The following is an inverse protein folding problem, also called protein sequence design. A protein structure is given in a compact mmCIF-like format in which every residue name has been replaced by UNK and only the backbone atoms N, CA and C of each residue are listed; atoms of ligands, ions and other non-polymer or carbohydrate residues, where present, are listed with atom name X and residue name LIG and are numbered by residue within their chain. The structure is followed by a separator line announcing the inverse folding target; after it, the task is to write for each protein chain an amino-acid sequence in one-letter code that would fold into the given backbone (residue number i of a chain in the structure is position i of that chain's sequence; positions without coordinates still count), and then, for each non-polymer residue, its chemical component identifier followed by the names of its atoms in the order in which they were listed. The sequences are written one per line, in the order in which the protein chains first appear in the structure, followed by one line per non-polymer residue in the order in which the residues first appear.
data_IF_933109862242
#
_entry.id   IF_933109862242
#
_cell.length_a   1.000
_cell.length_b   1.000
_cell.length_c   1.000
_cell.angle_alpha   90.00
_cell.angle_beta   90.00
_cell.angle_gamma   90.00
#
_symmetry.space_group_name_H-M   'P 1'
#
loop_
_entity.id
_entity.type
_entity.pdbx_description
1 polymer ?
#
# COMPACT_ATOMS: atom_id res chain seq x y z
N UNK A 1 -12.29 42.06 -19.93
CA UNK A 1 -12.65 40.99 -18.82
C UNK A 1 -14.16 40.89 -18.66
N UNK A 2 -13.59 39.37 -19.12
CA UNK A 2 -15.12 38.19 -18.68
C UNK A 2 -15.87 38.63 -17.40
N UNK A 3 -17.11 38.98 -17.57
CA UNK A 3 -17.99 38.80 -16.16
C UNK A 3 -18.19 37.69 -15.92
N UNK A 4 -18.01 37.40 -14.45
CA UNK A 4 -17.97 36.30 -13.25
C UNK A 4 -19.82 36.26 -13.40
N UNK A 5 -20.47 35.11 -14.06
CA UNK A 5 -21.57 34.83 -13.39
C UNK A 5 -21.50 34.41 -12.31
N UNK A 6 -22.17 35.01 -11.45
CA UNK A 6 -22.77 34.18 -10.16
C UNK A 6 -23.88 33.34 -10.23
N UNK A 7 -24.08 32.30 -9.09
CA UNK A 7 -24.51 31.34 -8.95
C UNK A 7 -25.75 31.39 -7.66
N UNK A 8 -26.46 31.35 -7.25
CA UNK A 8 -27.17 31.04 -6.01
C UNK A 8 -27.54 29.69 -6.07
N UNK A 9 -27.33 29.13 -4.66
CA UNK A 9 -27.24 27.82 -4.08
C UNK A 9 -28.08 27.70 -3.21
N UNK A 10 -29.00 26.91 -2.76
CA UNK A 10 -29.62 26.53 -1.83
C UNK A 10 -28.94 25.64 -1.22
N UNK A 11 -28.88 25.82 0.09
CA UNK A 11 -27.85 25.09 1.26
C UNK A 11 -29.00 24.30 2.29
N UNK A 12 -29.16 23.15 2.48
CA UNK A 12 -29.76 22.66 4.01
C UNK A 12 -29.20 23.47 5.76
N UNK A 13 -29.63 22.94 6.37
CA UNK A 13 -28.81 23.50 7.60
C UNK A 13 -27.71 22.33 8.33
N UNK A 14 -27.89 21.18 7.75
CA UNK A 14 -26.81 20.49 8.25
C UNK A 14 -25.28 20.29 7.28
N UNK A 15 -25.81 20.70 5.15
CA UNK A 15 -24.47 21.28 4.74
C UNK A 15 -24.26 22.19 5.24
N UNK A 16 -25.07 23.46 5.32
CA UNK A 16 -24.02 24.64 6.09
C UNK A 16 -23.42 24.36 7.10
N UNK A 17 -23.73 23.79 8.18
CA UNK A 17 -22.94 23.58 8.75
C UNK A 17 -21.43 22.81 8.77
N UNK A 18 -21.72 21.46 8.00
CA UNK A 18 -20.84 21.11 7.57
C UNK A 18 -19.88 21.75 6.73
N UNK A 19 -19.94 23.13 6.06
CA UNK A 19 -19.05 24.19 5.16
C UNK A 19 -18.97 25.03 5.97
N UNK A 20 -19.14 25.30 7.52
CA UNK A 20 -18.78 26.25 8.51
C UNK A 20 -18.02 25.82 8.94
N UNK A 21 -17.88 24.25 9.47
CA UNK A 21 -17.07 23.46 10.06
C UNK A 21 -15.86 23.17 9.12
N UNK A 22 -16.01 23.07 8.34
CA UNK A 22 -15.02 23.01 6.92
C UNK A 22 -13.93 24.10 6.85
N UNK A 23 -14.75 25.38 6.49
CA UNK A 23 -14.09 26.95 6.66
C UNK A 23 -13.15 27.11 7.48
N UNK A 24 -13.63 26.68 8.87
CA UNK A 24 -13.00 27.12 9.80
C UNK A 24 -11.59 25.71 9.78
N UNK A 25 -11.75 24.88 10.02
CA UNK A 25 -10.52 23.62 9.89
C UNK A 25 -9.68 24.24 8.72
N UNK A 26 -10.49 24.61 7.21
CA UNK A 26 -9.54 24.66 6.06
C UNK A 26 -8.64 26.29 6.87
N UNK A 27 -9.00 26.76 7.52
CA UNK A 27 -8.57 28.12 7.70
C UNK A 27 -8.62 29.26 6.42
N UNK A 28 -9.94 28.74 5.25
CA UNK A 28 -10.48 29.31 4.52
C UNK A 28 -11.22 31.03 5.00
N UNK A 29 -10.75 31.81 4.25
CA UNK A 29 -11.25 33.57 5.01
C UNK A 29 -12.76 33.68 4.42
N UNK A 30 -13.08 32.72 3.32
CA UNK A 30 -14.35 32.74 2.50
C UNK A 30 -14.97 31.63 2.42
N UNK A 31 -16.58 31.85 2.34
CA UNK A 31 -16.92 29.78 1.92
C UNK A 31 -16.21 29.91 0.47
N UNK A 32 -16.65 30.67 -0.35
CA UNK A 32 -15.64 30.68 -1.99
C UNK A 32 -14.39 29.63 -1.73
N UNK A 33 -13.64 30.13 -0.70
CA UNK A 33 -12.41 29.38 -1.01
C UNK A 33 -12.66 28.14 -0.57
N UNK A 34 -13.41 27.88 0.80
CA UNK A 34 -13.72 26.56 1.60
C UNK A 34 -14.17 25.70 0.06
N UNK A 35 -15.25 26.22 -0.48
CA UNK A 35 -15.80 25.52 -1.61
C UNK A 35 -14.66 24.98 -2.74
N UNK A 36 -13.61 26.16 -3.04
CA UNK A 36 -12.74 26.00 -3.96
C UNK A 36 -12.01 25.12 -3.41
N UNK A 37 -11.59 24.78 -2.22
CA UNK A 37 -10.86 23.76 -1.60
C UNK A 37 -11.35 22.29 -1.83
N UNK A 38 -12.33 22.06 -0.91
CA UNK A 38 -13.40 21.10 -0.80
C UNK A 38 -13.69 20.36 -2.90
N UNK A 39 -14.00 21.23 -3.83
CA UNK A 39 -13.48 20.91 -5.58
C UNK A 39 -12.14 21.17 -5.91
N UNK A 40 -10.95 21.22 -5.28
CA UNK A 40 -9.61 21.18 -5.67
C UNK A 40 -9.72 22.21 -6.87
N UNK A 41 -10.35 23.36 -6.70
CA UNK A 41 -10.02 24.48 -7.89
C UNK A 41 -8.61 24.95 -7.11
N UNK A 42 -7.72 25.19 -8.28
CA UNK A 42 -6.41 25.91 -8.16
C UNK A 42 -6.73 27.72 -8.09
N UNK A 43 -6.96 28.23 -6.77
CA UNK A 43 -7.25 29.99 -7.29
C UNK A 43 -5.88 30.71 -6.48
N UNK A 44 -5.86 31.67 -6.81
CA UNK A 44 -4.49 32.56 -6.35
C UNK A 44 -4.40 32.95 -4.72
N UNK A 45 -5.37 32.12 -3.93
CA UNK A 45 -5.71 32.83 -3.02
C UNK A 45 -6.06 31.58 -2.10
N UNK A 46 -6.41 30.17 -2.80
CA UNK A 46 -6.28 28.98 -2.35
C UNK A 46 -4.99 28.43 -1.73
N UNK A 47 -3.71 28.99 -1.52
CA UNK A 47 -2.57 28.58 -0.87
C UNK A 47 -2.38 28.73 0.54
N UNK A 48 -3.82 28.71 1.17
CA UNK A 48 -3.84 28.60 2.92
C UNK A 48 -3.58 26.97 2.99
N UNK A 49 -3.06 26.46 3.51
CA UNK A 49 -3.19 25.03 4.05
C UNK A 49 -4.08 24.27 4.10
N UNK A 50 -4.02 23.66 3.00
CA UNK A 50 -4.94 22.01 2.67
C UNK A 50 -5.03 21.29 3.79
N UNK A 51 -6.43 21.64 4.26
CA UNK A 51 -6.80 20.72 5.52
C UNK A 51 -6.71 19.30 5.38
N UNK A 52 -5.59 18.69 5.59
CA UNK A 52 -5.16 17.61 5.84
C UNK A 52 -5.59 16.45 6.86
N UNK A 53 -6.85 16.68 6.84
CA UNK A 53 -7.88 16.12 7.95
C UNK A 53 -8.71 15.05 7.32
N UNK A 54 -9.25 14.55 6.36
CA UNK A 54 -10.79 13.90 5.92
C UNK A 54 -9.98 13.31 5.35
N UNK A 55 -9.30 13.16 4.55
CA UNK A 55 -8.67 12.32 3.46
C UNK A 55 -7.14 12.41 3.20
N UNK A 56 -5.96 11.73 4.12
CA UNK A 56 -5.31 11.60 3.82
C UNK A 56 -4.44 11.24 2.31
N UNK A 57 -5.19 11.95 1.66
CA UNK A 57 -4.39 12.20 0.10
C UNK A 57 -2.76 11.12 0.66
N UNK A 58 -2.80 9.85 0.76
CA UNK A 58 -1.79 8.95 0.67
C UNK A 58 -0.75 9.13 -0.72
N UNK A 59 0.57 9.73 -0.16
CA UNK A 59 1.51 9.77 -1.14
C UNK A 59 1.83 8.65 -1.83
N UNK A 60 1.60 7.31 -1.96
CA UNK A 60 1.54 6.21 -2.60
C UNK A 60 0.72 5.33 -1.92
N UNK A 61 0.79 3.98 -3.13
CA UNK A 61 -0.31 2.91 -2.39
C UNK A 61 -0.79 2.57 -0.93
N UNK A 62 -1.52 2.51 -0.46
CA UNK A 62 -1.46 1.71 1.05
C UNK A 62 -0.74 1.02 1.33
N UNK A 63 -0.16 0.61 2.38
CA UNK A 63 0.89 -0.11 2.83
C UNK A 63 0.11 -1.62 2.94
N UNK A 64 -0.85 -2.05 3.08
CA UNK A 64 -1.75 -3.75 2.73
C UNK A 64 -1.19 -3.61 0.89
N UNK A 65 -1.18 -2.92 -0.19
CA UNK A 65 -1.38 -3.55 -1.22
C UNK A 65 0.11 -3.86 -1.61
N UNK A 66 1.03 -2.77 -0.79
CA UNK A 66 2.84 -3.20 -0.77
C UNK A 66 3.26 -4.64 -0.28
N UNK A 67 2.56 -4.74 0.97
CA UNK A 67 2.87 -6.11 1.93
C UNK A 67 2.31 -7.04 1.06
N UNK A 68 1.51 -6.83 0.31
CA UNK A 68 0.88 -8.65 -0.31
C UNK A 68 1.48 -8.09 -1.57
N UNK A 69 2.27 -7.62 -2.02
CA UNK A 69 3.10 -7.51 -3.23
C UNK A 69 4.78 -7.87 -2.54
N UNK A 70 4.98 -7.75 -1.49
CA UNK A 70 5.84 -8.21 -0.82
C UNK A 70 5.81 -9.44 -0.20
N UNK A 71 4.67 -9.84 0.39
CA UNK A 71 4.52 -11.28 1.00
C UNK A 71 4.75 -12.64 -0.62
N UNK A 72 3.45 -12.05 -1.42
CA UNK A 72 3.35 -12.69 -2.58
C UNK A 72 4.99 -13.23 -3.83
N UNK A 73 5.85 -12.49 -3.21
CA UNK A 73 6.80 -12.89 -3.61
C UNK A 73 7.78 -14.56 -3.69
N UNK A 74 6.84 -15.05 -2.53
CA UNK A 74 7.06 -16.33 -1.95
C UNK A 74 5.89 -17.14 -2.26
N UNK A 75 4.42 -16.50 -2.80
CA UNK A 75 3.90 -17.63 -2.80
C UNK A 75 3.80 -18.93 -3.69
N UNK A 76 4.42 -19.07 -4.88
CA UNK A 76 5.14 -20.34 -5.57
C UNK A 76 5.71 -21.49 -4.67
N UNK A 77 6.55 -20.97 -3.83
CA UNK A 77 7.48 -21.98 -2.51
C UNK A 77 6.49 -22.03 -1.92
N UNK A 78 5.63 -21.96 -0.92
CA UNK A 78 4.70 -21.97 -0.53
C UNK A 78 3.74 -22.62 -0.58
N UNK A 79 3.05 -22.34 -2.13
CA UNK A 79 2.30 -23.14 -2.43
C UNK A 79 2.64 -24.50 -2.81
N UNK A 80 4.03 -25.16 -3.03
CA UNK A 80 4.94 -25.70 -2.99
C UNK A 80 5.11 -26.92 -2.04
N UNK A 81 5.29 -26.14 -0.93
CA UNK A 81 5.40 -26.83 0.47
C UNK A 81 4.16 -27.26 1.10
N UNK A 82 2.74 -26.66 0.63
CA UNK A 82 1.79 -27.62 0.91
C UNK A 82 1.55 -28.60 0.49
N UNK A 83 1.58 -28.92 -0.86
CA UNK A 83 1.39 -29.62 -1.95
C UNK A 83 2.24 -31.05 -1.26
N UNK A 84 3.80 -30.39 -1.26
CA UNK A 84 4.31 -31.78 -0.51
C UNK A 84 3.75 -32.26 0.93
N UNK A 85 3.22 -31.12 2.25
CA UNK A 85 2.69 -31.08 3.27
C UNK A 85 1.35 -32.03 2.97
N UNK A 86 0.41 -31.86 1.57
CA UNK A 86 -0.70 -32.84 1.62
C UNK A 86 -0.23 -34.17 1.14
N UNK A 87 0.58 -34.46 -0.05
CA UNK A 87 1.43 -35.41 -0.52
C UNK A 87 1.93 -36.41 0.31
N UNK A 88 2.80 -36.00 1.01
CA UNK A 88 3.49 -36.58 1.95
C UNK A 88 3.24 -37.28 3.80
N UNK A 89 1.72 -36.56 3.92
CA UNK A 89 1.37 -36.84 5.07
C UNK A 89 2.28 -35.76 6.69
N UNK A 90 2.70 -34.59 5.65
CA UNK A 90 3.86 -33.75 7.01
C UNK A 90 4.73 -34.16 7.00
N UNK A 91 5.86 -35.32 6.69
CA UNK A 91 6.77 -36.12 7.05
C UNK A 91 8.02 -35.18 6.38
N UNK A 92 8.18 -34.98 5.26
CA UNK A 92 9.34 -34.45 4.17
C UNK A 92 9.18 -33.41 3.41
N UNK A 93 8.46 -31.92 3.83
CA UNK A 93 8.11 -31.25 3.57
C UNK A 93 9.80 -30.18 3.21
N UNK A 94 10.26 -30.33 2.58
CA UNK A 94 12.09 -29.65 2.31
C UNK A 94 11.75 -28.50 1.98
N UNK A 95 12.02 -27.41 3.31
CA UNK A 95 11.72 -25.86 3.26
C UNK A 95 12.71 -25.92 1.75
N UNK A 96 12.60 -25.63 0.76
CA UNK A 96 13.52 -24.96 -0.55
C UNK A 96 13.19 -23.68 -0.32
N UNK A 97 14.46 -23.17 -1.18
CA UNK A 97 14.43 -21.78 -0.67
C UNK A 97 13.59 -20.90 -0.41
N UNK A 98 13.23 -20.71 0.54
CA UNK A 98 12.42 -19.33 1.07
C UNK A 98 13.38 -18.11 1.57
N UNK A 99 14.40 -18.25 0.64
CA UNK A 99 15.24 -16.55 0.45
C UNK A 99 15.22 -15.54 -0.44
N UNK A 100 14.85 -14.18 -0.25
CA UNK A 100 15.03 -13.40 -1.65
C UNK A 100 15.93 -12.52 -1.29
N UNK A 101 16.51 -12.13 -2.15
CA UNK A 101 17.53 -10.75 -1.86
C UNK A 101 16.29 -9.64 -2.11
N UNK A 102 16.95 -8.06 -1.13
CA UNK A 102 16.17 -7.24 -1.41
C UNK A 102 15.75 -6.89 -2.50
N UNK A 103 16.90 -6.99 -3.66
CA UNK A 103 16.54 -6.50 -5.13
C UNK A 103 15.67 -7.27 -5.67
N UNK A 104 14.88 -8.58 -5.66
CA UNK A 104 13.97 -9.54 -5.95
C UNK A 104 12.63 -8.97 -5.51
N UNK A 105 12.84 -8.94 -4.10
CA UNK A 105 12.03 -8.05 -3.54
C UNK A 105 11.18 -6.60 -4.02
N UNK A 106 12.07 -5.78 -4.40
CA UNK A 106 12.22 -4.82 -5.26
C UNK A 106 11.34 -4.76 -6.45
N UNK A 107 11.95 -5.76 -7.30
CA UNK A 107 11.13 -6.30 -8.84
C UNK A 107 10.29 -6.60 -8.81
N UNK A 108 10.02 -7.44 -7.53
CA UNK A 108 8.30 -8.23 -7.71
C UNK A 108 7.50 -7.60 -7.17
N UNK A 109 7.82 -6.80 -6.53
CA UNK A 109 6.98 -5.31 -6.16
C UNK A 109 6.72 -4.35 -7.28
N UNK A 110 7.75 -3.93 -7.46
CA UNK A 110 7.50 -3.40 -9.14
C UNK A 110 6.73 -3.43 -10.22
N UNK A 111 7.16 -5.27 -10.42
CA UNK A 111 5.88 -5.79 -11.45
C UNK A 111 4.70 -5.88 -11.15
N UNK A 112 4.25 -6.32 -9.53
CA UNK A 112 3.11 -6.03 -9.24
C UNK A 112 2.50 -5.12 -9.45
N UNK A 113 2.92 -3.91 -9.22
CA UNK A 113 2.31 -2.56 -9.22
C UNK A 113 2.45 -2.22 -10.36
N UNK A 114 3.37 -2.31 -11.78
CA UNK A 114 3.33 -2.20 -12.71
C UNK A 114 2.34 -2.94 -13.93
N UNK A 115 1.25 -4.00 -13.35
CA UNK A 115 0.55 -4.88 -13.85
C UNK A 115 -1.09 -3.76 -14.40
N UNK A 116 -0.91 -3.90 -15.68
CA UNK A 116 -2.21 -3.39 -16.43
C UNK A 116 -3.22 -3.93 -16.05
N UNK A 117 -4.75 -3.14 -14.80
CA UNK A 117 -5.64 -3.60 -14.93
C UNK A 117 -6.72 -3.84 -16.19
N UNK A 118 -7.70 -4.14 -16.35
CA UNK A 118 -8.47 -4.27 -17.25
C UNK A 118 -9.15 -2.71 -17.53
N UNK A 119 -9.07 -1.75 -16.41
CA UNK A 119 -8.77 -0.20 -16.86
C UNK A 119 -7.72 0.33 -17.39
N UNK A 120 -6.65 0.16 -17.77
CA UNK A 120 -5.54 0.26 -18.74
C UNK A 120 -4.71 1.21 -17.48
N UNK A 121 -5.03 1.31 -16.09
CA UNK A 121 -4.34 1.95 -15.14
C UNK A 121 -3.63 0.84 -14.42
N UNK A 122 -2.65 1.58 -13.69
CA UNK A 122 -1.50 1.20 -13.06
C UNK A 122 -1.31 1.87 -11.70
N UNK A 123 -1.03 0.72 -10.56
CA UNK A 123 -0.58 1.51 -9.33
C UNK A 123 0.40 2.19 -9.87
N UNK A 124 1.61 2.02 -10.57
CA UNK A 124 2.71 2.86 -10.99
C UNK A 124 2.02 4.44 -11.06
N UNK A 125 1.15 4.28 -12.49
CA UNK A 125 0.67 5.63 -13.22
C UNK A 125 -0.20 6.15 -12.12
N UNK A 126 -0.64 5.89 -11.17
CA UNK A 126 -1.30 7.03 -9.87
C UNK A 126 -0.14 7.71 -9.23
N UNK A 127 0.97 7.21 -9.30
CA UNK A 127 1.51 7.74 -8.17
C UNK A 127 3.47 7.80 -8.60
N UNK A 128 3.24 8.44 -10.28
CA UNK A 128 4.67 8.57 -10.94
C UNK A 128 6.02 9.02 -9.79
N UNK A 129 5.81 9.85 -9.55
CA UNK A 129 6.63 10.76 -8.23
C UNK A 129 7.47 9.68 -7.35
N UNK A 130 6.12 9.26 -6.38
CA UNK A 130 6.40 8.23 -5.65
C UNK A 130 6.96 6.91 -5.80
N UNK A 131 6.53 6.30 -6.68
CA UNK A 131 7.15 5.43 -7.50
C UNK A 131 8.73 5.80 -8.08
N UNK A 132 9.23 7.02 -7.78
CA UNK A 132 10.39 7.35 -8.36
C UNK A 132 11.02 7.21 -7.35
N UNK A 133 10.98 8.28 -6.18
CA UNK A 133 11.46 8.83 -4.84
C UNK A 133 11.23 7.83 -4.44
N UNK A 134 10.35 7.23 -3.62
CA UNK A 134 9.99 6.38 -2.23
C UNK A 134 10.02 5.35 -2.05
N UNK A 135 9.63 4.41 -3.64
CA UNK A 135 8.97 2.85 -3.50
C UNK A 135 10.11 1.83 -2.55
N UNK A 136 11.50 2.04 -2.90
CA UNK A 136 12.46 1.20 -2.49
C UNK A 136 12.99 1.51 -0.81
N UNK A 137 12.75 3.01 -0.39
CA UNK A 137 12.85 2.99 1.11
C UNK A 137 11.40 2.86 1.64
N UNK A 138 10.24 2.72 0.86
CA UNK A 138 9.09 2.86 1.05
C UNK A 138 8.98 1.27 1.72
N UNK A 139 9.30 0.28 0.48
CA UNK A 139 9.65 -1.65 0.58
C UNK A 139 10.60 -1.74 2.05
N UNK A 140 11.69 -1.25 2.00
CA UNK A 140 12.66 -1.50 3.37
C UNK A 140 11.54 -1.41 4.56
N UNK A 141 11.13 0.02 4.62
CA UNK A 141 10.32 -0.05 5.99
C UNK A 141 9.08 -0.75 5.90
N UNK A 142 8.40 -1.78 5.01
CA UNK A 142 7.88 -2.53 4.82
C UNK A 142 7.95 -4.12 5.49
N UNK A 143 9.07 -4.21 4.86
CA UNK A 143 9.98 -5.48 5.25
C UNK A 143 10.53 -5.95 6.42
N UNK A 144 10.76 -4.25 7.19
CA UNK A 144 11.05 -4.53 8.78
C UNK A 144 9.52 -4.38 9.88
N UNK A 145 8.63 -3.92 9.31
CA UNK A 145 7.03 -4.15 9.94
C UNK A 145 6.47 -5.74 9.48
N UNK A 146 6.99 -6.24 8.43
CA UNK A 146 6.52 -7.60 7.75
C UNK A 146 7.30 -8.88 9.44
N UNK A 147 8.39 -8.07 9.06
CA UNK A 147 9.36 -8.99 10.44
C UNK A 147 9.01 -8.96 11.99
N UNK A 148 8.54 -7.80 11.81
CA UNK A 148 7.90 -7.37 13.37
C UNK A 148 6.65 -7.76 13.67
N UNK A 149 6.06 -7.92 12.85
CA UNK A 149 4.88 -9.44 12.59
C UNK A 149 4.59 -10.57 12.56
N UNK A 150 6.26 -10.99 12.42
CA UNK A 150 6.26 -12.04 12.47
C UNK A 150 6.20 -13.42 11.06
N UNK A 151 6.02 -12.26 9.79
CA UNK A 151 6.05 -13.17 8.74
C UNK A 151 7.50 -13.65 7.69
N UNK A 152 7.99 -12.88 7.63
CA UNK A 152 9.68 -12.84 7.18
C UNK A 152 10.93 -12.35 8.43
N UNK A 153 11.99 -12.88 8.01
CA UNK A 153 13.08 -12.58 8.97
C UNK A 153 14.04 -12.81 7.99
N UNK A 154 14.80 -11.28 8.15
CA UNK A 154 16.71 -11.87 7.68
C UNK A 154 17.85 -12.05 8.83
N UNK A 155 17.34 -12.49 9.75
CA UNK A 155 18.43 -13.20 10.59
C UNK A 155 18.77 -14.20 10.44
N UNK A 156 20.15 -14.52 10.19
CA UNK A 156 20.28 -15.68 8.98
C UNK A 156 20.95 -16.74 10.07
N UNK A 157 20.44 -17.90 10.20
CA UNK A 157 19.97 -18.89 11.05
C UNK A 157 20.67 -20.09 10.15
N UNK A 158 21.01 -20.55 9.49
CA UNK A 158 21.48 -21.70 8.50
C UNK A 158 22.62 -20.74 7.62
N UNK A 159 23.86 -21.23 7.68
CA UNK A 159 24.82 -20.90 6.69
C UNK A 159 24.97 -19.65 5.89
N UNK A 160 25.82 -18.32 5.93
CA UNK A 160 26.66 -17.97 5.25
C UNK A 160 27.97 -17.56 6.13
N UNK A 161 28.77 -17.69 5.12
CA UNK A 161 30.42 -17.24 6.24
C UNK A 161 30.79 -15.86 5.88
N UNK A 162 29.69 -15.13 6.13
CA UNK A 162 30.18 -13.88 5.37
C UNK A 162 29.59 -12.90 6.17
N UNK A 163 29.30 -12.03 7.10
CA UNK A 163 28.46 -11.06 7.84
C UNK A 163 27.97 -9.91 7.14
N UNK A 164 28.66 -9.75 5.56
CA UNK A 164 28.54 -9.44 4.54
C UNK A 164 27.30 -8.75 3.80
N UNK A 165 26.86 -9.86 3.34
CA UNK A 165 26.19 -11.48 2.63
C UNK A 165 24.52 -11.03 2.80
N UNK A 166 24.41 -11.35 4.41
CA UNK A 166 23.34 -11.49 5.25
C UNK A 166 21.98 -10.12 5.22
N UNK A 167 23.16 -9.33 5.45
CA UNK A 167 22.00 -8.05 5.67
C UNK A 167 20.91 -7.86 4.49
N UNK A 168 21.28 -8.41 3.80
CA UNK A 168 20.25 -8.37 2.04
C UNK A 168 19.43 -9.17 1.55
N UNK A 169 19.15 -10.50 2.52
CA UNK A 169 18.55 -11.50 1.79
C UNK A 169 17.27 -11.69 3.60
N UNK A 170 16.28 -11.91 2.79
CA UNK A 170 14.96 -11.80 3.93
C UNK A 170 13.98 -13.31 3.14
N UNK A 171 13.43 -14.06 4.61
CA UNK A 171 13.49 -15.41 4.26
C UNK A 171 11.58 -15.49 4.93
N UNK A 172 11.30 -16.00 4.32
CA UNK A 172 9.87 -16.08 4.24
C UNK A 172 9.63 -17.05 5.60
N UNK A 173 9.05 -16.82 7.03
CA UNK A 173 8.79 -18.17 8.07
C UNK A 173 7.53 -18.82 7.18
N UNK A 174 8.49 -20.18 6.95
CA UNK A 174 7.02 -20.95 6.28
C UNK A 174 5.37 -21.29 7.21
N UNK A 175 4.69 -21.68 6.99
CA UNK A 175 3.53 -22.04 7.44
C UNK A 175 2.93 -20.92 7.87
N UNK A 176 3.41 -19.58 8.13
CA UNK A 176 3.05 -18.80 9.09
C UNK A 176 1.46 -17.79 8.22
N UNK A 177 1.63 -18.01 7.09
CA UNK A 177 0.39 -17.52 6.04
C UNK A 177 -0.18 -19.40 6.11
N UNK A 178 -1.38 -18.74 6.58
CA UNK A 178 -2.63 -19.68 5.51
C UNK A 178 -3.04 -19.77 4.58
N UNK A 179 -3.73 -21.17 4.21
CA UNK A 179 -4.26 -20.93 2.57
C UNK A 179 -5.38 -19.99 2.30
N UNK A 180 -5.93 -18.85 3.61
CA UNK A 180 -7.52 -18.61 3.22
C UNK A 180 -6.87 -16.84 3.02
N UNK A 181 -5.31 -16.73 4.02
CA UNK A 181 -4.66 -15.44 3.84
C UNK A 181 -3.98 -15.50 2.41
N UNK A 182 -3.36 -16.45 2.16
CA UNK A 182 -3.00 -16.69 0.37
C UNK A 182 -3.83 -15.73 -0.33
N UNK A 183 -5.19 -16.52 -0.59
CA UNK A 183 -6.30 -16.24 -0.53
C UNK A 183 -6.60 -14.54 -1.08
N UNK A 184 -6.90 -13.94 -0.02
CA UNK A 184 -6.36 -12.65 0.51
C UNK A 184 -5.71 -11.86 0.03
N UNK A 185 -4.25 -12.45 -0.23
CA UNK A 185 -3.59 -11.53 -0.89
C UNK A 185 -3.56 -11.36 -2.00
N UNK A 186 -3.90 -12.49 -2.84
CA UNK A 186 -4.26 -12.69 -4.63
C UNK A 186 -5.08 -11.73 -4.81
N UNK A 187 -6.43 -11.48 -3.70
CA UNK A 187 -7.53 -10.76 -3.97
C UNK A 187 -6.95 -9.19 -4.12
N UNK A 188 -6.72 -8.95 -3.04
CA UNK A 188 -6.08 -7.41 -2.85
C UNK A 188 -4.99 -7.68 -3.80
N UNK A 189 -4.22 -7.92 -4.08
CA UNK A 189 -3.35 -7.49 -5.25
C UNK A 189 -3.64 -7.77 -6.61
N UNK A 190 -4.77 -8.73 -7.46
CA UNK A 190 -5.29 -8.72 -8.71
C UNK A 190 -6.67 -8.29 -8.71
N UNK A 191 -7.43 -8.20 -7.63
CA UNK A 191 -8.67 -7.56 -7.70
C UNK A 191 -9.21 -6.27 -8.18
N UNK A 192 -8.83 -5.36 -6.11
CA UNK A 192 -8.32 -4.16 -6.16
C UNK A 192 -8.13 -3.13 -7.22
N UNK A 193 -8.71 -2.64 -7.74
CA UNK A 193 -8.24 -1.45 -8.84
C UNK A 193 -7.35 -0.35 -7.75
N UNK A 194 -6.25 0.42 -8.84
CA UNK A 194 -5.21 1.16 -8.40
C UNK A 194 -6.34 2.60 -8.05
N UNK A 195 -6.51 3.26 -7.00
CA UNK A 195 -7.31 3.95 -6.78
C UNK A 195 -6.84 4.84 -5.37
N UNK A 196 -6.67 6.24 -5.53
CA UNK A 196 -5.61 7.54 -4.52
C UNK A 196 -6.60 7.71 -2.85
N UNK A 197 -7.67 7.00 -3.15
CA UNK A 197 -8.70 7.06 -1.87
C UNK A 197 -8.63 5.68 -1.01
N UNK A 198 -7.99 4.84 -1.86
CA UNK A 198 -8.31 3.18 -1.32
C UNK A 198 -7.38 3.22 0.02
N UNK A 199 -8.19 2.95 1.39
CA UNK A 199 -7.73 2.23 2.57
C UNK A 199 -7.81 1.73 3.06
N UNK A 200 -7.18 0.57 2.74
CA UNK A 200 -7.20 -0.69 3.22
C UNK A 200 -6.37 -1.15 4.69
N UNK A 201 -7.33 -2.03 5.53
CA UNK A 201 -6.88 -1.90 6.78
C UNK A 201 -5.66 -2.90 6.55
N UNK A 202 -4.86 -3.57 7.77
CA UNK A 202 -3.97 -4.49 7.93
C UNK A 202 -4.62 -5.98 7.46
N UNK A 203 -4.20 -6.85 6.73
CA UNK A 203 -5.00 -7.94 5.80
C UNK A 203 -4.55 -8.53 6.52
N UNK A 204 -3.38 -9.32 7.49
CA UNK A 204 -2.93 -9.96 8.43
C UNK A 204 -2.92 -9.91 9.80
N UNK A 205 -2.56 -10.55 10.69
CA UNK A 205 -2.84 -10.66 12.08
C UNK A 205 -1.19 -10.69 12.10
N UNK A 206 -1.00 -10.14 13.27
CA UNK A 206 0.52 -10.12 13.53
C UNK A 206 0.67 -11.72 14.62
N UNK A 207 1.65 -12.16 14.13
CA UNK A 207 2.40 -13.57 14.52
C UNK A 207 3.42 -13.36 16.10
N UNK A 208 2.68 -13.62 17.17
CA UNK A 208 4.01 -13.78 18.34
C UNK A 208 4.86 -14.57 18.26
#
# INVERSE_FOLDING_TARGET
MTEKKLYSIQLDSEIKAALDKHQNVSGSRSYKDAIANLLGIDTPQSKIKKTTGIYKEHSGPTAAIIDAAILRCWEHEATRWQEQKAYFRGNHAVVSSIDKTRAEIINAVKEALGRTYSSGTTWMSLYPLWFKESLEAYVDNRLQALKAKGFIDNSNVYTRTSALDSAGVWTMISNVIETKEWDLLRLVSEEIKPHKQLNIPDLLRPRE
#
